data_IF_519406164064
#
_entry.id   IF_519406164064
#
_cell.length_a   1.000
_cell.length_b   1.000
_cell.length_c   1.000
_cell.angle_alpha   90.00
_cell.angle_beta   90.00
_cell.angle_gamma   90.00
#
_symmetry.space_group_name_H-M   'P 1'
#
loop_
_entity.id
_entity.type
_entity.pdbx_description
1 polymer ?
#
# COMPACT_ATOMS: atom_id res chain seq x y z
N UNK A 1 7.88 -2.75 -0.83
CA UNK A 1 7.37 -3.55 -1.50
C UNK A 1 7.54 -3.43 -2.38
N UNK A 2 7.41 -2.98 -3.15
CA UNK A 2 7.39 -2.02 -4.76
C UNK A 2 8.66 -2.94 -5.34
N UNK A 3 10.16 -3.30 -4.45
CA UNK A 3 11.20 -4.22 -5.10
C UNK A 3 10.93 -5.75 -4.82
N UNK A 4 10.19 -6.33 -4.27
CA UNK A 4 10.01 -7.84 -4.48
C UNK A 4 8.92 -7.76 -5.19
N UNK A 5 7.85 -6.98 -5.71
CA UNK A 5 6.59 -7.35 -6.53
C UNK A 5 7.29 -7.31 -7.71
N UNK A 6 8.52 -6.15 -8.26
CA UNK A 6 9.03 -5.93 -9.33
C UNK A 6 9.96 -6.78 -9.64
N UNK A 7 10.65 -7.32 -8.42
CA UNK A 7 11.61 -8.74 -8.59
C UNK A 7 11.06 -9.50 -9.57
N UNK A 8 9.78 -9.80 -8.74
CA UNK A 8 8.75 -11.35 -9.30
C UNK A 8 8.64 -10.97 -10.52
N UNK A 9 7.69 -9.75 -11.16
CA UNK A 9 7.04 -9.64 -11.99
C UNK A 9 8.41 -9.84 -13.12
N UNK A 10 9.64 -9.10 -13.28
CA UNK A 10 10.98 -9.76 -13.74
C UNK A 10 10.99 -10.75 -14.07
N UNK A 11 11.10 -11.74 -12.86
CA UNK A 11 11.45 -13.10 -12.70
C UNK A 11 10.40 -14.05 -13.66
N UNK A 12 9.29 -13.55 -14.26
CA UNK A 12 8.44 -13.77 -14.76
C UNK A 12 8.30 -13.96 -15.84
N UNK A 13 9.13 -12.95 -16.21
CA UNK A 13 9.45 -11.90 -17.76
C UNK A 13 10.26 -12.52 -18.31
N UNK A 14 11.34 -12.67 -17.38
CA UNK A 14 12.99 -13.34 -17.89
C UNK A 14 12.17 -14.86 -18.18
N UNK A 15 11.47 -15.79 -17.67
CA UNK A 15 11.11 -16.94 -18.14
C UNK A 15 10.50 -17.46 -19.52
N UNK A 16 9.61 -15.99 -19.52
CA UNK A 16 8.69 -15.93 -20.85
C UNK A 16 9.57 -15.91 -22.10
N UNK A 17 10.64 -14.87 -22.10
CA UNK A 17 11.72 -14.20 -22.84
C UNK A 17 12.09 -15.76 -23.34
N UNK A 18 13.32 -16.22 -22.49
CA UNK A 18 13.75 -17.97 -22.87
C UNK A 18 12.56 -19.06 -23.37
N UNK A 19 11.65 -18.79 -23.07
CA UNK A 19 10.04 -19.46 -23.28
C UNK A 19 10.00 -19.41 -24.81
N UNK A 20 9.99 -17.91 -25.14
CA UNK A 20 9.40 -17.84 -26.49
C UNK A 20 10.31 -17.57 -27.61
N UNK A 21 11.78 -18.08 -26.92
CA UNK A 21 12.72 -17.35 -27.80
C UNK A 21 12.82 -16.00 -28.58
N UNK A 22 12.53 -15.09 -27.20
CA UNK A 22 13.08 -13.86 -27.98
C UNK A 22 14.36 -13.45 -28.36
N UNK A 23 14.55 -11.91 -29.18
CA UNK A 23 15.92 -11.68 -29.26
C UNK A 23 15.94 -10.09 -28.31
N UNK A 24 17.23 -9.89 -28.40
CA UNK A 24 17.52 -8.37 -27.81
C UNK A 24 17.87 -7.38 -28.97
N UNK A 25 17.39 -6.40 -29.14
CA UNK A 25 17.27 -5.33 -29.99
C UNK A 25 18.78 -5.28 -30.59
N UNK A 26 19.83 -6.12 -30.06
CA UNK A 26 21.04 -6.24 -30.70
C UNK A 26 21.10 -7.66 -31.71
N UNK A 27 19.85 -8.66 -31.86
CA UNK A 27 19.72 -9.83 -32.50
C UNK A 27 19.95 -10.89 -31.71
N UNK A 28 20.64 -11.07 -30.73
CA UNK A 28 21.13 -11.64 -29.47
C UNK A 28 19.71 -12.85 -28.66
N UNK A 29 20.08 -14.08 -28.82
CA UNK A 29 18.87 -15.00 -28.42
C UNK A 29 18.91 -14.77 -26.67
N UNK A 30 17.62 -14.60 -26.59
CA UNK A 30 17.63 -14.69 -25.05
C UNK A 30 17.68 -16.02 -24.44
N UNK A 31 18.51 -16.59 -24.19
CA UNK A 31 19.15 -17.88 -23.88
C UNK A 31 18.77 -17.97 -22.19
N UNK A 32 18.44 -19.27 -21.55
CA UNK A 32 18.87 -19.22 -20.21
C UNK A 32 20.40 -18.88 -19.29
N UNK A 33 21.44 -19.27 -20.50
CA UNK A 33 23.22 -19.22 -20.38
C UNK A 33 23.15 -17.43 -20.27
N UNK A 34 22.57 -16.70 -21.18
CA UNK A 34 22.19 -15.78 -21.28
C UNK A 34 21.71 -14.66 -20.25
N UNK A 35 20.75 -14.93 -19.47
CA UNK A 35 20.25 -14.54 -18.22
C UNK A 35 21.37 -14.80 -17.18
N UNK A 36 21.17 -16.39 -16.59
CA UNK A 36 22.35 -16.88 -15.87
C UNK A 36 23.54 -15.92 -15.41
N UNK A 37 24.57 -15.79 -17.18
CA UNK A 37 25.47 -14.39 -16.98
C UNK A 37 25.43 -13.60 -16.44
N UNK A 38 24.33 -13.13 -16.73
CA UNK A 38 23.36 -11.70 -16.49
C UNK A 38 23.58 -11.77 -14.93
N UNK A 39 22.57 -12.25 -14.20
CA UNK A 39 22.19 -12.59 -12.94
C UNK A 39 23.94 -12.95 -12.04
N UNK A 40 24.46 -13.36 -12.56
CA UNK A 40 25.86 -14.01 -11.96
C UNK A 40 26.65 -12.20 -12.07
N UNK A 41 26.99 -11.21 -13.26
CA UNK A 41 26.93 -10.25 -13.48
C UNK A 41 26.32 -9.51 -12.48
N UNK A 42 24.94 -8.94 -11.51
CA UNK A 42 24.95 -7.88 -11.58
C UNK A 42 24.67 -8.27 -9.81
N UNK A 43 24.66 -9.72 -9.33
CA UNK A 43 25.29 -10.70 -8.08
C UNK A 43 26.14 -9.96 -7.72
N UNK A 44 27.33 -10.21 -8.25
CA UNK A 44 28.19 -9.75 -8.41
C UNK A 44 28.99 -8.16 -7.99
N UNK A 45 28.02 -7.46 -8.86
CA UNK A 45 27.60 -5.79 -8.22
C UNK A 45 27.40 -5.62 -6.87
N UNK A 46 25.88 -6.76 -6.54
CA UNK A 46 25.69 -6.67 -5.20
C UNK A 46 26.79 -6.54 -3.83
N UNK A 47 27.50 -7.55 -4.53
CA UNK A 47 28.20 -8.13 -3.52
C UNK A 47 29.69 -7.02 -3.15
N UNK A 48 30.05 -5.91 -4.25
CA UNK A 48 30.44 -5.04 -3.84
C UNK A 48 29.51 -3.68 -3.65
N UNK A 49 28.79 -3.62 -3.42
CA UNK A 49 27.36 -2.80 -2.23
C UNK A 49 28.05 -3.32 -0.79
N UNK A 50 28.18 -1.92 -0.21
CA UNK A 50 28.68 -1.92 1.32
C UNK A 50 26.99 -2.28 1.63
N UNK A 51 27.28 -3.40 3.15
CA UNK A 51 25.58 -3.26 3.57
C UNK A 51 24.76 -1.72 4.21
N UNK A 52 26.02 -0.86 4.00
CA UNK A 52 25.58 0.82 4.07
C UNK A 52 24.47 1.61 2.53
N UNK A 53 24.56 0.16 1.90
CA UNK A 53 23.86 0.87 0.40
C UNK A 53 22.89 0.44 0.63
N UNK A 54 21.94 -0.40 1.29
CA UNK A 54 20.49 -1.12 1.41
C UNK A 54 20.45 -0.69 2.64
N UNK A 55 20.37 0.60 2.45
CA UNK A 55 20.17 1.57 4.20
C UNK A 55 18.58 1.79 4.05
N UNK A 56 17.87 0.51 4.76
CA UNK A 56 16.64 0.64 5.19
C UNK A 56 16.44 1.36 6.89
N UNK A 57 17.15 2.09 7.02
CA UNK A 57 17.16 3.21 8.49
C UNK A 57 16.37 4.11 7.79
N UNK A 58 15.37 4.54 8.55
CA UNK A 58 14.83 5.53 8.65
C UNK A 58 15.24 7.05 8.15
N UNK A 59 15.39 7.76 7.23
CA UNK A 59 15.91 8.84 6.84
C UNK A 59 15.96 9.73 8.40
N UNK A 60 15.32 10.06 9.05
CA UNK A 60 15.41 10.44 10.29
C UNK A 60 13.94 9.90 11.27
N UNK A 61 14.50 9.27 12.42
CA UNK A 61 13.96 8.86 13.20
C UNK A 61 13.39 9.81 14.28
N UNK A 62 13.74 11.25 14.45
CA UNK A 62 13.12 12.54 14.81
C UNK A 62 11.52 12.86 14.21
N UNK A 63 11.33 12.71 12.85
CA UNK A 63 10.08 12.82 12.69
C UNK A 63 9.10 11.69 12.33
N UNK A 64 9.41 10.55 12.32
CA UNK A 64 9.10 8.92 12.20
C UNK A 64 8.42 8.83 13.93
N UNK A 65 9.03 9.35 14.87
CA UNK A 65 8.04 8.76 16.27
C UNK A 65 7.09 9.84 16.33
N UNK A 66 7.35 11.32 16.29
CA UNK A 66 6.28 12.40 16.51
C UNK A 66 5.05 11.71 15.02
N UNK A 67 5.16 11.38 14.03
CA UNK A 67 3.97 11.29 13.32
C UNK A 67 3.52 10.25 13.25
N UNK A 68 3.91 8.84 13.98
CA UNK A 68 3.49 7.87 14.60
C UNK A 68 2.68 7.87 16.11
N UNK A 69 2.81 9.32 16.46
CA UNK A 69 2.30 9.27 17.52
C UNK A 69 0.74 10.07 17.28
N UNK A 70 1.31 11.05 16.02
CA UNK A 70 0.45 12.50 15.70
C UNK A 70 -0.92 11.13 15.24
N UNK A 71 -0.35 10.31 14.20
CA UNK A 71 -1.19 9.16 13.23
C UNK A 71 -2.07 8.64 14.69
N UNK A 72 -1.80 8.24 15.75
CA UNK A 72 -1.82 7.08 16.57
C UNK A 72 -3.10 7.57 17.61
N UNK A 73 -2.57 9.24 17.86
CA UNK A 73 -3.75 9.96 18.38
C UNK A 73 -5.01 10.45 17.68
N UNK A 74 -4.83 10.83 16.35
CA UNK A 74 -5.55 11.20 15.46
C UNK A 74 -6.61 9.71 14.82
N UNK A 75 -5.98 8.55 14.58
CA UNK A 75 -6.71 7.23 14.19
C UNK A 75 -8.00 6.83 15.87
N UNK A 76 -7.64 7.70 16.59
CA UNK A 76 -8.26 7.28 18.01
C UNK A 76 -9.92 8.66 17.71
N UNK A 77 -9.54 9.33 17.35
CA UNK A 77 -10.04 10.57 17.44
C UNK A 77 -11.33 10.25 15.62
N UNK A 78 -10.36 9.52 14.79
CA UNK A 78 -11.06 8.94 13.52
C UNK A 78 -12.72 8.19 14.25
N UNK A 79 -11.81 7.06 14.61
CA UNK A 79 -12.48 5.49 15.15
C UNK A 79 -14.04 5.96 16.01
N UNK A 80 -13.25 7.13 16.89
CA UNK A 80 -14.14 7.42 17.80
C UNK A 80 -15.31 8.34 17.46
N UNK A 81 -14.96 9.29 16.58
CA UNK A 81 -15.73 10.50 16.02
C UNK A 81 -16.56 9.99 14.88
N UNK A 82 -16.80 8.75 14.38
CA UNK A 82 -17.10 8.43 13.03
C UNK A 82 -18.45 7.75 13.35
N UNK A 83 -18.78 8.21 15.14
CA UNK A 83 -20.03 7.76 16.18
C UNK A 83 -21.28 8.72 15.83
N UNK A 84 -20.07 10.38 15.82
CA UNK A 84 -20.57 11.38 15.57
C UNK A 84 -21.61 12.00 17.21
N UNK A 85 -21.32 11.26 18.27
CA UNK A 85 -21.76 11.30 18.92
C UNK A 85 -20.33 10.67 20.63
N UNK A 86 -20.84 11.67 21.59
CA UNK A 86 -19.58 11.24 22.67
C UNK A 86 -20.72 10.21 23.54
N UNK A 87 -20.95 9.11 23.43
CA UNK A 87 -21.47 7.86 24.12
C UNK A 87 -20.68 6.67 24.23
N UNK A 88 -21.25 5.45 24.77
CA UNK A 88 -20.49 4.21 24.78
C UNK A 88 -20.03 3.49 23.79
N UNK A 89 -20.37 3.57 22.93
CA UNK A 89 -20.05 3.53 21.37
C UNK A 89 -18.61 3.87 20.80
N UNK A 90 -18.83 5.49 21.16
CA UNK A 90 -17.40 5.67 20.82
C UNK A 90 -16.55 5.70 21.66
N UNK A 91 -16.43 5.15 22.90
CA UNK A 91 -15.64 5.18 23.91
C UNK A 91 -15.38 3.47 23.41
N UNK A 92 -15.76 2.40 23.19
CA UNK A 92 -15.96 1.09 22.38
C UNK A 92 -14.93 1.15 21.18
N UNK A 93 -15.18 2.04 20.45
CA UNK A 93 -14.67 1.86 18.87
C UNK A 93 -13.10 2.74 19.17
N UNK A 94 -12.86 3.21 20.43
CA UNK A 94 -11.28 3.89 20.85
C UNK A 94 -10.84 2.84 21.58
N UNK A 95 -11.34 2.26 22.45
CA UNK A 95 -10.50 0.87 22.96
C UNK A 95 -10.53 -0.15 22.07
N UNK A 96 -11.08 -0.52 21.06
CA UNK A 96 -10.84 -1.45 20.23
C UNK A 96 -10.05 -1.57 19.59
N UNK A 97 -9.56 0.45 19.44
CA UNK A 97 -8.87 0.89 18.50
C UNK A 97 -7.33 0.47 19.00
N UNK A 98 -7.17 1.01 20.23
CA UNK A 98 -6.25 0.69 20.82
C UNK A 98 -5.60 -0.76 21.26
N UNK A 99 -6.14 -2.00 20.95
CA UNK A 99 -6.25 -3.16 21.19
C UNK A 99 -5.41 -3.91 20.32
N UNK A 100 -5.76 -3.24 19.02
CA UNK A 100 -5.91 -4.16 17.90
C UNK A 100 -4.39 -3.73 17.01
N UNK A 101 -3.71 -2.60 17.67
CA UNK A 101 -2.17 -2.37 17.11
C UNK A 101 -1.31 -3.29 17.21
N UNK A 102 -1.20 -4.28 17.56
CA UNK A 102 -0.83 -5.02 18.20
C UNK A 102 0.40 -5.62 16.81
N UNK A 103 1.42 -5.13 17.12
CA UNK A 103 2.98 -6.26 16.43
C UNK A 103 2.75 -5.95 14.51
N UNK A 104 2.04 -4.70 14.53
CA UNK A 104 2.44 -4.06 12.68
C UNK A 104 3.31 -3.07 12.68
N UNK A 105 4.80 -3.44 11.98
CA UNK A 105 5.71 -2.54 11.74
C UNK A 105 5.61 -1.75 10.32
N UNK A 106 4.51 -2.53 9.50
CA UNK A 106 4.86 -1.94 7.84
C UNK A 106 3.97 -0.92 7.93
N UNK A 107 4.25 0.61 8.05
CA UNK A 107 3.06 1.56 7.94
C UNK A 107 3.85 2.80 7.02
N UNK A 108 5.35 2.26 6.59
CA UNK A 108 5.65 2.83 5.44
C UNK A 108 5.08 2.71 3.24
N UNK A 109 4.48 1.09 3.42
CA UNK A 109 3.87 0.44 2.27
C UNK A 109 2.25 1.11 2.50
N UNK A 110 2.13 2.33 2.00
CA UNK A 110 0.88 2.92 1.52
C UNK A 110 -0.28 1.50 0.92
N UNK A 111 0.16 1.15 0.27
CA UNK A 111 -0.57 0.04 -0.54
C UNK A 111 -0.71 -0.99 0.46
N UNK A 112 -0.10 -1.44 0.95
CA UNK A 112 -0.09 -2.59 1.48
C UNK A 112 -1.31 -2.37 2.66
N UNK A 113 -0.48 -1.49 3.23
CA UNK A 113 -1.21 -1.07 4.40
C UNK A 113 -2.47 -0.89 4.85
N UNK A 114 -3.22 0.00 3.69
CA UNK A 114 -4.19 1.18 3.73
C UNK A 114 -4.91 0.38 2.84
N UNK A 115 -4.40 -0.37 1.45
CA UNK A 115 -5.24 -1.08 0.54
C UNK A 115 -5.44 -1.88 0.77
N UNK A 116 -4.44 -3.22 1.01
CA UNK A 116 -4.47 -4.38 1.47
C UNK A 116 -5.41 -4.37 2.98
N UNK A 117 -4.93 -4.15 3.98
CA UNK A 117 -5.20 -3.88 5.36
C UNK A 117 -6.68 -3.25 5.38
N UNK A 118 -6.80 -2.25 4.60
CA UNK A 118 -8.18 -2.00 4.76
C UNK A 118 -9.49 -2.94 3.76
N UNK A 119 -9.04 -3.33 2.92
CA UNK A 119 -9.94 -4.83 2.34
C UNK A 119 -10.41 -5.70 3.54
N UNK A 120 -9.30 -6.08 3.48
CA UNK A 120 -9.02 -7.33 4.57
C UNK A 120 -9.87 -7.12 6.23
N UNK A 121 -9.86 -5.82 6.38
CA UNK A 121 -10.69 -4.89 7.61
C UNK A 121 -11.74 -5.27 7.04
N UNK A 122 -12.53 -4.42 5.94
CA UNK A 122 -13.87 -4.69 5.04
C UNK A 122 -14.47 -5.87 4.95
N UNK A 123 -13.58 -6.98 4.84
CA UNK A 123 -14.01 -8.58 4.59
C UNK A 123 -14.46 -9.13 6.42
N UNK A 124 -13.37 -8.72 6.83
CA UNK A 124 -13.46 -9.03 8.66
C UNK A 124 -14.93 -8.68 9.25
N UNK A 125 -15.46 -7.39 9.24
CA UNK A 125 -16.51 -6.96 9.34
C UNK A 125 -18.00 -7.26 8.58
N UNK A 126 -17.80 -8.40 7.39
CA UNK A 126 -18.56 -9.14 7.51
C UNK A 126 -18.99 -10.37 8.23
N UNK A 127 -17.76 -10.35 8.44
CA UNK A 127 -17.92 -11.81 9.57
C UNK A 127 -18.25 -11.55 10.97
N UNK A 128 -17.47 -10.73 11.70
CA UNK A 128 -17.49 -9.81 12.72
C UNK A 128 -18.30 -8.80 13.57
N UNK A 129 -19.32 -8.15 12.55
CA UNK A 129 -19.98 -7.08 12.85
C UNK A 129 -20.88 -7.71 13.66
N UNK A 130 -21.51 -7.03 14.66
CA UNK A 130 -22.49 -7.46 15.99
C UNK A 130 -23.69 -6.85 15.56
N UNK A 131 -24.65 -7.13 15.69
CA UNK A 131 -25.60 -6.27 16.21
C UNK A 131 -26.32 -5.75 17.38
N UNK A 132 -25.39 -6.12 18.24
CA UNK A 132 -25.08 -6.07 19.92
C UNK A 132 -24.51 -5.31 20.48
N UNK A 133 -23.35 -4.90 19.67
CA UNK A 133 -22.00 -3.75 20.00
C UNK A 133 -22.79 -2.41 19.37
N UNK A 134 -23.59 -2.82 17.87
CA UNK A 134 -23.73 -1.84 17.17
C UNK A 134 -24.98 -0.83 18.08
N UNK A 135 -25.76 -1.57 18.60
CA UNK A 135 -26.67 -0.88 19.49
C UNK A 135 -26.45 0.30 20.66
N UNK A 136 -25.37 -0.11 21.21
CA UNK A 136 -24.94 0.06 22.37
C UNK A 136 -25.37 1.75 23.05
N UNK A 137 -25.55 2.31 22.01
CA UNK A 137 -26.09 3.86 21.94
C UNK A 137 -27.65 4.31 21.12
N UNK A 138 -28.47 3.02 21.54
CA UNK A 138 -29.60 3.03 21.17
C UNK A 138 -29.57 3.00 19.77
N UNK A 139 -28.86 3.44 18.77
CA UNK A 139 -29.09 3.60 17.37
C UNK A 139 -29.37 2.73 16.94
N UNK A 140 -30.21 3.16 15.32
CA UNK A 140 -30.71 1.80 14.46
C UNK A 140 -29.86 0.42 14.25
N UNK A 141 -30.77 -0.23 15.07
CA UNK A 141 -29.74 -2.21 14.71
C UNK A 141 -29.62 -2.11 13.35
N UNK A 142 -28.05 -2.61 13.26
CA UNK A 142 -27.99 -3.55 12.06
C UNK A 142 -27.83 -4.99 12.24
N UNK A 143 -28.20 -5.05 11.15
CA UNK A 143 -28.65 -6.83 10.73
C UNK A 143 -27.13 -7.76 11.24
N UNK A 144 -25.95 -7.02 11.34
CA UNK A 144 -24.95 -7.97 12.01
C UNK A 144 -24.15 -8.67 10.29
N UNK A 145 -22.99 -9.33 11.10
CA UNK A 145 -22.35 -10.26 10.26
C UNK A 145 -22.62 -11.80 10.51
N UNK A 146 -22.17 -13.04 10.25
CA UNK A 146 -21.55 -14.20 10.07
C UNK A 146 -22.32 -14.73 11.36
N UNK A 147 -21.64 -13.94 12.55
CA UNK A 147 -21.73 -13.77 14.13
C UNK A 147 -23.20 -13.79 14.49
N UNK A 148 -24.23 -13.20 13.45
CA UNK A 148 -25.75 -12.97 13.43
C UNK A 148 -26.12 -13.68 12.57
N UNK A 149 -26.02 -14.51 11.80
CA UNK A 149 -26.03 -15.44 10.78
C UNK A 149 -26.69 -14.51 9.53
N UNK A 150 -26.19 -13.41 9.40
CA UNK A 150 -26.61 -12.28 8.28
C UNK A 150 -25.47 -12.80 7.26
N UNK A 151 -25.65 -13.90 6.38
CA UNK A 151 -25.22 -14.41 5.40
C UNK A 151 -24.87 -13.42 4.37
N UNK A 152 -25.60 -12.68 4.08
CA UNK A 152 -25.79 -11.40 3.20
C UNK A 152 -24.69 -10.60 2.99
N UNK A 153 -24.24 -10.43 4.27
CA UNK A 153 -23.06 -9.37 4.63
C UNK A 153 -21.73 -8.99 3.99
N UNK A 154 -21.16 -10.44 4.07
CA UNK A 154 -20.18 -10.67 3.01
C UNK A 154 -20.43 -10.16 1.45
N UNK A 155 -21.32 -10.51 1.48
CA UNK A 155 -21.32 -10.20 -0.45
C UNK A 155 -21.52 -8.19 -0.44
N UNK A 156 -22.00 -7.93 0.63
CA UNK A 156 -22.43 -6.27 0.70
C UNK A 156 -20.74 -6.10 0.79
N UNK A 157 -19.89 -6.30 1.68
CA UNK A 157 -18.57 -5.93 1.93
C UNK A 157 -17.55 -6.46 0.73
N UNK A 158 -18.04 -7.06 0.10
CA UNK A 158 -17.19 -7.65 -1.10
C UNK A 158 -17.34 -6.68 -2.61
N UNK A 159 -18.92 -6.40 -2.98
CA UNK A 159 -19.18 -5.07 -3.39
C UNK A 159 -18.43 -4.03 -3.63
N UNK A 160 -18.98 -3.18 -2.06
CA UNK A 160 -18.08 -2.08 -1.39
C UNK A 160 -16.81 -2.09 -1.63
N UNK A 161 -15.88 -3.33 -1.34
CA UNK A 161 -14.38 -3.43 -1.60
C UNK A 161 -14.29 -3.23 -2.96
N UNK A 162 -14.97 -4.08 -3.89
CA UNK A 162 -14.11 -4.00 -5.35
C UNK A 162 -15.17 -2.70 -6.07
N UNK A 163 -16.03 -2.20 -5.49
CA UNK A 163 -16.35 -0.77 -6.48
C UNK A 163 -15.72 0.28 -5.99
N UNK A 164 -15.29 0.41 -4.67
CA UNK A 164 -14.08 1.50 -3.82
C UNK A 164 -13.06 1.42 -4.36
N UNK A 165 -12.79 0.10 -5.15
CA UNK A 165 -11.63 -0.29 -5.62
C UNK A 165 -11.38 0.34 -6.78
N UNK A 166 -12.14 -0.25 -7.43
CA UNK A 166 -12.30 0.08 -8.82
C UNK A 166 -12.31 1.50 -9.08
N UNK A 167 -13.36 2.46 -8.80
CA UNK A 167 -13.42 3.49 -8.72
C UNK A 167 -12.00 3.84 -8.46
N UNK A 168 -11.34 4.09 -7.07
CA UNK A 168 -9.91 4.87 -6.98
C UNK A 168 -8.76 4.45 -8.32
N UNK A 169 -8.75 3.30 -8.26
CA UNK A 169 -7.82 2.48 -9.37
C UNK A 169 -8.14 3.66 -10.96
N UNK A 170 -9.39 3.45 -11.51
CA UNK A 170 -10.22 3.73 -12.42
C UNK A 170 -9.61 5.37 -12.90
N UNK A 171 -10.54 6.20 -12.04
CA UNK A 171 -10.16 7.22 -11.78
C UNK A 171 -8.88 7.83 -11.73
N UNK A 172 -7.93 7.53 -10.90
CA UNK A 172 -6.42 7.94 -10.45
C UNK A 172 -5.88 7.47 -11.93
N UNK A 173 -5.82 6.51 -12.58
CA UNK A 173 -5.57 5.86 -13.94
C UNK A 173 -6.18 7.30 -14.68
N UNK A 174 -7.33 7.08 -14.77
CA UNK A 174 -8.03 8.42 -15.99
C UNK A 174 -7.01 9.58 -15.35
N UNK A 175 -7.15 9.97 -14.23
CA UNK A 175 -6.61 11.55 -14.04
C UNK A 175 -5.34 11.36 -14.40
N UNK A 176 -4.21 10.26 -14.09
CA UNK A 176 -2.85 10.79 -14.15
C UNK A 176 -2.36 10.35 -15.77
N UNK A 177 -3.16 9.69 -16.33
CA UNK A 177 -3.24 9.46 -17.80
C UNK A 177 -3.61 10.94 -17.91
N UNK A 178 -4.43 11.77 -18.16
CA UNK A 178 -4.61 12.96 -18.79
C UNK A 178 -3.71 14.02 -18.17
N UNK A 179 -3.31 13.98 -17.33
CA UNK A 179 -2.01 15.08 -16.55
C UNK A 179 -0.88 14.74 -17.41
N UNK A 180 -0.47 13.76 -17.66
CA UNK A 180 0.96 12.89 -18.67
C UNK A 180 0.54 13.74 -20.09
N UNK A 181 -0.78 13.69 -20.26
CA UNK A 181 -0.47 14.11 -21.51
C UNK A 181 -0.88 16.05 -21.74
N UNK A 182 -0.62 16.23 -21.00
CA UNK A 182 -0.53 17.43 -21.01
C UNK A 182 0.91 18.05 -20.83
N UNK A 183 1.87 18.51 -21.69
CA UNK A 183 2.84 18.61 -21.78
C UNK A 183 3.81 19.56 -21.29
N UNK A 184 3.18 20.19 -20.31
CA UNK A 184 3.96 20.85 -18.99
C UNK A 184 4.35 20.47 -17.88
N UNK A 185 3.13 19.43 -17.41
CA UNK A 185 2.24 19.09 -16.28
C UNK A 185 2.87 16.77 -16.14
N UNK A 186 3.93 16.89 -16.26
CA UNK A 186 4.12 15.37 -16.25
C UNK A 186 4.08 15.04 -14.60
N UNK A 187 3.56 13.90 -14.14
CA UNK A 187 3.25 13.76 -12.48
C UNK A 187 4.81 13.24 -12.09
N UNK A 188 5.22 12.67 -12.86
CA UNK A 188 6.76 12.10 -12.20
C UNK A 188 8.20 13.46 -12.78
N UNK A 189 8.76 13.79 -11.88
CA UNK A 189 10.37 14.36 -12.64
C UNK A 189 11.00 14.07 -13.76
N UNK A 190 11.58 14.07 -14.70
CA UNK A 190 12.53 13.94 -15.19
C UNK A 190 13.59 12.42 -14.37
N UNK A 191 14.05 11.75 -15.39
CA UNK A 191 15.23 10.73 -14.79
C UNK A 191 16.49 11.60 -14.13
N UNK A 192 16.54 12.77 -15.10
CA UNK A 192 17.65 13.66 -14.73
C UNK A 192 17.94 14.27 -13.44
N UNK A 193 16.37 14.68 -12.90
CA UNK A 193 16.34 15.46 -11.61
C UNK A 193 15.99 14.07 -10.24
N UNK A 194 15.27 13.10 -10.92
CA UNK A 194 16.09 11.77 -9.90
C UNK A 194 16.47 11.55 -9.30
N UNK A 195 17.92 11.39 -10.43
CA UNK A 195 18.88 10.91 -10.23
C UNK A 195 19.94 12.06 -9.52
N UNK A 196 19.38 13.11 -9.39
CA UNK A 196 20.09 13.89 -8.53
C UNK A 196 19.96 14.45 -6.95
N UNK A 197 18.11 14.49 -7.01
CA UNK A 197 17.56 14.31 -5.90
C UNK A 197 16.29 15.46 -6.00
N UNK A 198 15.05 15.18 -5.83
CA UNK A 198 13.80 16.32 -6.08
C UNK A 198 14.13 17.06 -5.00
N UNK A 199 14.68 16.94 -4.09
CA UNK A 199 15.32 17.81 -2.85
C UNK A 199 15.85 19.36 -3.84
N UNK A 200 16.72 18.88 -4.36
CA UNK A 200 17.75 19.63 -5.00
C UNK A 200 17.01 20.62 -6.31
N UNK A 201 16.16 19.80 -6.98
CA UNK A 201 15.34 19.74 -8.27
C UNK A 201 14.52 20.58 -8.11
N UNK A 202 13.70 20.75 -7.15
CA UNK A 202 12.57 21.27 -6.54
C UNK A 202 12.32 22.29 -5.89
N UNK A 203 13.02 22.03 -4.54
CA UNK A 203 13.16 23.08 -3.09
C UNK A 203 14.69 23.85 -3.24
N UNK A 204 15.32 23.30 -3.89
CA UNK A 204 17.15 24.25 -3.71
C UNK A 204 17.58 23.71 -2.79
N UNK A 205 17.02 22.79 -1.93
CA UNK A 205 17.55 22.48 -0.70
C UNK A 205 18.81 21.31 -1.00
N UNK A 206 19.74 21.62 -0.14
CA UNK A 206 21.44 20.70 -0.38
C UNK A 206 21.40 20.11 1.22
N UNK A 207 21.09 18.55 0.84
CA UNK A 207 20.81 17.48 2.12
C UNK A 207 22.61 17.74 2.85
#
# INVERSE_FOLDING_TARGET
MKDAATAEISRVMLWHWVYHGTSTNDGKPTTASLIDRILDEEATKLTKLSPKRLDLRPHNVAYVVPGAALLWFGWKGSNGGSILGANLRAVQAIVVTNISLGGYDDALDIFAAHGVGGMVGNVLTAFFADNRFASFDGSVPINGGFINHNWIQLRYQLADSAAGFGYSFLVTFMLLFAINRISHYHFCSSESDEAIGVDLTQFSEEI
#
